data_IF_424306914897
#
_entry.id   IF_424306914897
#
_cell.length_a   1.000
_cell.length_b   1.000
_cell.length_c   1.000
_cell.angle_alpha   90.00
_cell.angle_beta   90.00
_cell.angle_gamma   90.00
#
_symmetry.space_group_name_H-M   'P 1'
#
loop_
_entity.id
_entity.type
_entity.pdbx_description
1 polymer ?
#
# COMPACT_ATOMS: atom_id res chain seq x y z
N UNK A 1 -18.15 13.27 2.29
CA UNK A 1 -17.83 12.72 3.87
C UNK A 1 -17.53 11.59 4.28
N UNK A 2 -16.21 11.25 5.05
CA UNK A 2 -15.72 10.40 5.17
C UNK A 2 -16.91 8.79 5.74
N UNK A 3 -16.66 7.88 4.60
CA UNK A 3 -17.65 6.61 5.03
C UNK A 3 -16.67 5.58 6.09
N UNK A 4 -16.19 5.85 5.90
CA UNK A 4 -15.64 4.95 7.86
C UNK A 4 -15.05 5.89 8.90
N UNK A 5 -15.75 5.00 9.71
CA UNK A 5 -15.08 5.80 10.82
C UNK A 5 -14.22 4.88 12.06
N UNK A 6 -13.31 5.45 12.42
CA UNK A 6 -12.94 4.44 13.32
C UNK A 6 -12.72 4.60 14.83
N UNK A 7 -13.25 3.84 15.63
CA UNK A 7 -12.68 3.64 17.18
C UNK A 7 -11.41 3.62 17.67
N UNK A 8 -10.76 4.29 18.45
CA UNK A 8 -9.54 4.01 18.96
C UNK A 8 -9.26 3.76 20.33
N UNK A 9 -9.10 2.63 20.80
CA UNK A 9 -9.31 1.83 22.44
C UNK A 9 -8.24 1.67 23.27
N UNK A 10 -7.78 1.68 24.54
CA UNK A 10 -7.03 1.54 24.92
C UNK A 10 -7.13 -0.26 25.44
N UNK A 11 -8.41 -0.66 25.50
CA UNK A 11 -8.93 -1.58 25.75
C UNK A 11 -9.55 -2.54 24.69
N UNK A 12 -9.45 -3.99 24.35
CA UNK A 12 -10.37 -4.82 23.47
C UNK A 12 -11.45 -4.61 23.65
N UNK A 13 -12.24 -4.04 22.72
CA UNK A 13 -14.01 -4.32 22.43
C UNK A 13 -13.95 -5.67 22.19
N UNK A 14 -15.03 -5.87 23.04
CA UNK A 14 -15.35 -7.90 23.19
C UNK A 14 -16.97 -7.33 22.56
N UNK A 15 -16.82 -8.71 21.72
CA UNK A 15 -18.52 -9.26 21.01
C UNK A 15 -19.40 -7.93 21.54
N UNK A 16 -19.52 -8.38 22.72
CA UNK A 16 -20.78 -7.89 23.42
C UNK A 16 -20.91 -6.18 23.38
N UNK A 17 -19.64 -5.45 23.59
CA UNK A 17 -19.24 -4.35 23.20
C UNK A 17 -19.61 -3.53 22.12
N UNK A 18 -19.07 -4.29 21.16
CA UNK A 18 -19.52 -4.18 19.78
C UNK A 18 -20.98 -4.31 19.15
N UNK A 19 -21.41 -5.35 19.75
CA UNK A 19 -23.15 -5.53 19.83
C UNK A 19 -23.95 -4.37 20.31
N UNK A 20 -23.27 -4.15 21.69
CA UNK A 20 -23.84 -2.93 21.95
C UNK A 20 -23.33 -1.16 21.46
N UNK A 21 -22.64 -1.23 20.76
CA UNK A 21 -22.30 -0.09 19.90
C UNK A 21 -23.39 -0.21 18.47
N UNK A 22 -23.63 -1.44 18.26
CA UNK A 22 -24.55 -1.65 16.56
C UNK A 22 -25.88 -1.34 17.05
N UNK A 23 -26.19 -1.52 18.48
CA UNK A 23 -27.44 -0.90 18.74
C UNK A 23 -28.18 0.32 18.55
N UNK A 24 -27.23 1.04 18.20
CA UNK A 24 -27.40 2.25 17.30
C UNK A 24 -28.45 2.69 16.80
N UNK A 25 -28.45 1.63 16.00
CA UNK A 25 -29.82 1.82 14.98
C UNK A 25 -31.49 1.45 15.43
N UNK A 26 -31.26 1.11 16.70
CA UNK A 26 -32.31 0.71 17.00
C UNK A 26 -32.38 -1.09 17.67
N UNK A 27 -33.50 -1.90 17.71
CA UNK A 27 -33.85 -3.11 18.47
C UNK A 27 -34.17 -3.54 16.61
N UNK A 28 -35.07 -2.72 16.20
CA UNK A 28 -35.40 -3.40 14.60
C UNK A 28 -34.58 -3.97 13.17
N UNK A 29 -32.75 -3.54 13.79
CA UNK A 29 -32.06 -4.15 12.64
C UNK A 29 -31.46 -4.81 12.83
N UNK A 30 -30.74 -6.28 12.69
CA UNK A 30 -30.43 -7.59 11.95
C UNK A 30 -29.07 -7.55 12.35
N UNK A 31 -28.33 -8.33 13.05
CA UNK A 31 -26.80 -8.36 12.91
C UNK A 31 -26.61 -9.50 12.19
N UNK A 32 -25.71 -9.49 10.95
CA UNK A 32 -25.29 -10.62 10.36
C UNK A 32 -23.17 -10.71 10.54
N UNK A 33 -22.38 -11.91 10.42
CA UNK A 33 -21.50 -12.31 10.38
C UNK A 33 -21.07 -12.62 8.73
N UNK A 34 -20.32 -12.01 8.34
CA UNK A 34 -19.78 -12.64 6.64
C UNK A 34 -18.30 -12.73 7.19
N UNK A 35 -17.18 -13.07 6.34
CA UNK A 35 -15.65 -13.18 5.81
C UNK A 35 -15.33 -13.95 7.03
N UNK A 36 -15.99 -15.35 7.28
CA UNK A 36 -15.47 -16.00 8.28
C UNK A 36 -15.02 -15.49 9.82
N UNK A 37 -16.39 -15.18 10.05
CA UNK A 37 -16.33 -14.19 11.63
C UNK A 37 -15.37 -12.94 11.37
N UNK A 38 -15.03 -12.70 10.32
CA UNK A 38 -13.47 -11.22 10.57
C UNK A 38 -14.79 -9.76 10.64
N UNK A 39 -15.92 -10.03 10.16
CA UNK A 39 -16.94 -8.50 9.90
C UNK A 39 -18.20 -9.33 10.81
N UNK A 40 -18.30 -8.16 10.82
CA UNK A 40 -19.93 -8.04 11.54
C UNK A 40 -20.85 -6.66 10.78
N UNK A 41 -21.82 -7.33 10.44
CA UNK A 41 -22.64 -6.28 9.84
C UNK A 41 -23.76 -5.55 10.26
N UNK A 42 -24.43 -4.83 10.08
CA UNK A 42 -26.02 -4.08 10.86
C UNK A 42 -26.57 -3.98 9.45
N UNK A 43 -27.69 -4.40 9.65
CA UNK A 43 -28.24 -4.63 8.06
C UNK A 43 -29.72 -4.24 8.57
N UNK A 44 -30.71 -3.84 7.46
CA UNK A 44 -32.39 -3.53 7.97
C UNK A 44 -32.83 -4.84 7.87
N UNK A 45 -34.10 -5.08 8.07
CA UNK A 45 -34.79 -6.46 8.08
C UNK A 45 -34.76 -7.15 6.65
N UNK A 46 -34.89 -6.69 5.88
CA UNK A 46 -34.75 -7.13 4.54
C UNK A 46 -33.19 -7.18 4.12
N UNK A 47 -32.67 -7.14 4.60
CA UNK A 47 -31.00 -7.83 4.41
C UNK A 47 -30.19 -7.00 3.58
N UNK A 48 -30.44 -5.67 3.77
CA UNK A 48 -29.54 -4.39 2.98
C UNK A 48 -28.46 -4.36 4.09
N UNK A 49 -27.23 -3.87 3.73
CA UNK A 49 -26.33 -3.65 5.23
C UNK A 49 -26.05 -2.09 4.86
N UNK A 50 -26.39 -1.36 6.14
CA UNK A 50 -25.99 -0.15 6.74
C UNK A 50 -24.58 0.17 7.32
N UNK A 51 -24.05 -1.02 7.68
CA UNK A 51 -22.52 -0.02 8.43
C UNK A 51 -21.95 -1.74 8.80
N UNK A 52 -20.91 -1.77 8.26
CA UNK A 52 -19.29 -2.85 8.54
C UNK A 52 -18.60 -2.59 9.25
N UNK A 53 -18.75 -3.53 10.71
CA UNK A 53 -17.54 -3.37 11.05
C UNK A 53 -16.46 -4.48 11.07
N UNK A 54 -15.54 -4.13 11.35
CA UNK A 54 -14.14 -5.25 11.47
C UNK A 54 -13.76 -5.54 12.60
N UNK A 55 -13.16 -7.03 12.46
CA UNK A 55 -13.22 -7.56 13.68
C UNK A 55 -11.86 -6.52 14.82
N UNK A 56 -11.56 -6.13 15.50
CA UNK A 56 -11.19 -5.44 16.19
C UNK A 56 -9.55 -6.21 16.54
N UNK A 57 -8.35 -5.04 15.79
CA UNK A 57 -6.93 -5.33 15.69
C UNK A 57 -6.15 -4.93 16.78
N UNK A 58 -4.74 -5.15 17.00
CA UNK A 58 -3.54 -4.59 18.35
C UNK A 58 -3.17 -4.09 17.38
N UNK A 59 -2.67 -2.22 17.49
CA UNK A 59 -1.58 -1.58 17.14
C UNK A 59 -0.68 -1.52 17.90
N UNK A 60 0.65 -2.46 17.30
CA UNK A 60 1.92 -2.16 18.15
C UNK A 60 2.87 -1.15 17.62
N UNK A 61 2.58 -0.59 16.06
CA UNK A 61 3.55 -0.01 16.03
C UNK A 61 3.33 1.51 15.94
N UNK A 62 4.04 2.67 17.02
CA UNK A 62 4.25 3.67 16.45
C UNK A 62 4.29 4.60 15.96
N UNK A 63 3.84 5.64 15.79
CA UNK A 63 3.75 6.32 14.18
C UNK A 63 2.03 6.33 13.58
N UNK A 64 1.90 4.77 13.55
CA UNK A 64 1.14 3.97 12.00
C UNK A 64 -0.25 4.78 12.02
N UNK A 65 -0.72 5.07 13.03
CA UNK A 65 -2.09 5.65 13.41
C UNK A 65 -1.77 7.11 12.70
N UNK A 66 -1.18 7.93 12.87
CA UNK A 66 -0.48 8.89 12.31
C UNK A 66 -0.48 9.20 10.69
N UNK A 67 0.27 7.88 10.53
CA UNK A 67 0.74 8.12 9.11
C UNK A 67 -0.70 8.08 8.10
N UNK A 68 -1.69 7.20 8.75
CA UNK A 68 -2.87 6.95 7.89
C UNK A 68 -3.85 8.26 8.00
N UNK A 69 -4.45 8.66 9.92
CA UNK A 69 -5.60 9.44 9.98
C UNK A 69 -4.87 10.57 9.91
N UNK A 70 -3.32 10.78 10.30
CA UNK A 70 -3.00 12.39 10.08
C UNK A 70 -2.74 12.52 11.47
N UNK A 71 -1.70 13.79 11.46
CA UNK A 71 -1.28 13.86 12.88
C UNK A 71 -1.99 15.02 13.89
N UNK A 72 -2.69 15.22 13.50
CA UNK A 72 -4.01 15.84 14.32
C UNK A 72 -4.68 14.72 15.17
N UNK A 73 -4.57 13.43 15.13
CA UNK A 73 -4.95 12.82 15.85
C UNK A 73 -5.33 12.60 17.12
N UNK A 74 -5.78 12.50 17.68
CA UNK A 74 -5.53 12.46 19.71
C UNK A 74 -5.30 10.77 19.41
N UNK A 75 -4.30 9.91 20.00
CA UNK A 75 -4.29 8.39 20.14
C UNK A 75 -3.82 7.83 21.36
N UNK A 76 -4.81 6.87 21.64
CA UNK A 76 -3.83 6.23 22.89
C UNK A 76 -2.48 6.23 22.80
N UNK A 77 -1.97 5.93 23.93
CA UNK A 77 -0.66 5.06 24.03
C UNK A 77 -0.57 4.06 23.31
N UNK A 78 0.29 3.21 22.54
CA UNK A 78 0.70 2.03 22.25
C UNK A 78 0.86 0.82 22.90
N UNK A 79 0.53 -0.65 23.31
CA UNK A 79 -0.26 -0.74 22.01
C UNK A 79 -1.79 -0.23 22.44
N UNK A 80 -2.90 -0.05 21.44
CA UNK A 80 -4.13 0.27 21.33
C UNK A 80 -5.26 -0.57 20.26
N UNK A 81 -6.20 -0.56 20.45
CA UNK A 81 -6.91 -1.16 19.49
C UNK A 81 -7.43 -0.63 18.72
N UNK A 82 -7.96 -0.75 16.99
CA UNK A 82 -8.16 -0.21 16.25
C UNK A 82 -9.66 -1.16 15.54
N UNK A 83 -10.76 0.14 15.70
CA UNK A 83 -12.11 -0.69 15.57
C UNK A 83 -12.47 -0.16 13.85
N UNK A 84 -12.79 -0.43 12.75
CA UNK A 84 -13.41 0.54 11.88
C UNK A 84 -14.65 0.06 11.44
N UNK A 85 -15.12 0.76 11.04
CA UNK A 85 -16.40 0.75 11.15
C UNK A 85 -16.94 1.61 9.70
N UNK A 86 -17.35 0.84 8.33
CA UNK A 86 -17.93 1.44 6.92
C UNK A 86 -18.86 1.65 6.82
N UNK A 87 -19.56 2.95 6.69
CA UNK A 87 -21.32 3.11 6.46
C UNK A 87 -21.16 3.09 4.89
N UNK A 88 -22.14 2.27 4.63
CA UNK A 88 -23.31 2.15 3.34
C UNK A 88 -23.30 3.55 2.85
N UNK A 89 -22.74 3.43 1.08
CA UNK A 89 -23.69 4.75 0.89
C UNK A 89 -25.04 4.68 0.28
N UNK A 90 -25.43 3.91 -0.22
CA UNK A 90 -26.68 3.10 -0.07
C UNK A 90 -27.86 4.23 0.49
N UNK A 91 -27.52 4.56 1.81
CA UNK A 91 -28.10 4.94 2.95
C UNK A 91 -27.67 6.58 3.35
N UNK A 92 -28.34 7.87 3.79
CA UNK A 92 -27.80 9.21 4.41
C UNK A 92 -28.01 8.55 5.83
N UNK A 93 -28.31 7.97 6.34
CA UNK A 93 -28.20 7.90 8.00
C UNK A 93 -27.13 6.71 8.20
N UNK A 94 -26.76 5.85 7.57
CA UNK A 94 -25.13 4.93 7.11
C UNK A 94 -24.31 5.49 8.21
N UNK A 95 -23.85 6.83 7.80
CA UNK A 95 -22.78 7.54 8.36
C UNK A 95 -22.60 7.94 9.55
N UNK A 96 -24.38 8.38 10.31
CA UNK A 96 -24.21 8.52 11.33
C UNK A 96 -24.82 7.47 12.26
N UNK A 97 -25.10 6.08 11.81
CA UNK A 97 -24.69 5.05 12.31
C UNK A 97 -23.74 4.38 12.53
N UNK A 98 -22.31 4.52 11.86
CA UNK A 98 -20.98 3.89 11.67
C UNK A 98 -20.52 5.00 13.04
N UNK A 99 -21.23 6.79 13.11
CA UNK A 99 -20.61 8.10 13.91
C UNK A 99 -20.74 7.10 15.50
N UNK A 100 -22.42 7.13 15.61
CA UNK A 100 -23.03 6.73 17.00
C UNK A 100 -21.96 5.11 17.36
N UNK A 101 -21.89 4.17 16.51
CA UNK A 101 -21.29 2.89 16.88
C UNK A 101 -20.21 2.76 17.37
N UNK A 102 -19.39 4.01 16.67
CA UNK A 102 -17.71 4.46 16.96
C UNK A 102 -17.99 5.07 18.42
N UNK A 103 -18.24 6.41 18.56
CA UNK A 103 -18.78 6.74 19.74
C UNK A 103 -19.39 5.96 21.23
N UNK A 104 -20.24 5.55 20.93
CA UNK A 104 -20.27 4.46 21.84
C UNK A 104 -19.50 3.19 22.34
N UNK A 105 -18.53 2.99 21.97
CA UNK A 105 -17.65 1.91 21.59
C UNK A 105 -16.30 2.82 22.37
N UNK A 106 -15.78 4.10 21.68
CA UNK A 106 -14.95 4.98 22.59
C UNK A 106 -15.36 5.26 24.00
N UNK A 107 -16.52 5.59 23.90
CA UNK A 107 -17.41 5.81 25.17
C UNK A 107 -16.98 4.91 26.55
N UNK A 108 -17.85 3.86 25.86
CA UNK A 108 -17.63 3.10 27.22
C UNK A 108 -15.93 2.08 27.42
N UNK A 109 -15.15 2.04 26.52
CA UNK A 109 -13.89 1.60 26.59
C UNK A 109 -12.76 2.59 27.29
N UNK A 110 -13.24 3.94 26.67
CA UNK A 110 -11.96 4.81 26.67
C UNK A 110 -11.69 4.88 25.47
N UNK A 111 -11.37 6.21 25.14
CA UNK A 111 -10.57 6.00 23.77
C UNK A 111 -10.78 7.46 22.70
N UNK A 112 -10.59 7.45 21.65
CA UNK A 112 -11.01 8.52 20.47
C UNK A 112 -11.51 7.98 19.31
N UNK A 113 -12.28 8.72 18.46
CA UNK A 113 -12.68 8.71 17.40
C UNK A 113 -12.87 9.43 16.15
N UNK A 114 -12.55 9.08 14.77
CA UNK A 114 -11.67 9.40 13.70
C UNK A 114 -12.91 9.30 12.91
N UNK A 115 -13.39 10.23 11.88
CA UNK A 115 -13.11 11.67 12.27
C UNK A 115 -13.48 12.41 13.71
N UNK A 116 -12.50 13.11 14.09
CA UNK A 116 -13.30 13.36 15.53
C UNK A 116 -14.71 13.76 15.68
N UNK A 117 -15.54 14.21 14.54
CA UNK A 117 -16.91 15.42 14.51
C UNK A 117 -18.01 14.39 13.72
N UNK A 118 -17.29 12.84 13.47
CA UNK A 118 -18.28 11.48 13.44
C UNK A 118 -18.98 11.48 14.37
N UNK A 119 -18.04 11.47 15.78
CA UNK A 119 -18.28 10.66 17.04
C UNK A 119 -19.56 11.41 17.57
N UNK A 120 -20.71 10.80 17.93
CA UNK A 120 -21.60 10.77 18.82
C UNK A 120 -21.98 9.80 19.30
N UNK A 121 -23.44 9.24 20.14
CA UNK A 121 -23.84 8.83 20.82
C UNK A 121 -25.58 8.27 20.89
N UNK A 122 -26.00 8.86 20.08
CA UNK A 122 -27.37 9.21 19.69
C UNK A 122 -27.62 7.61 19.13
N UNK A 123 -29.12 7.35 19.09
CA UNK A 123 -30.23 6.23 18.69
C UNK A 123 -30.11 7.32 16.95
N UNK A 124 -29.91 6.47 16.40
CA UNK A 124 -29.93 6.82 14.74
C UNK A 124 -30.93 5.98 14.20
N UNK A 125 -32.52 6.79 13.35
CA UNK A 125 -33.69 6.15 12.80
C UNK A 125 -33.31 5.85 11.90
N UNK A 126 -33.85 4.44 11.04
CA UNK A 126 -33.23 3.79 9.96
C UNK A 126 -34.62 4.01 9.23
N UNK A 127 -34.76 4.75 8.04
CA UNK A 127 -36.17 4.30 7.38
C UNK A 127 -36.40 3.38 6.62
N UNK A 128 -37.25 2.31 7.36
CA UNK A 128 -37.20 1.30 6.28
C UNK A 128 -38.23 1.11 5.43
N UNK A 129 -37.90 1.70 3.61
CA UNK A 129 -38.71 1.54 2.90
C UNK A 129 -38.96 0.33 2.27
N UNK A 130 -40.51 -0.36 2.17
CA UNK A 130 -41.01 -1.62 2.55
C UNK A 130 -41.19 -2.18 0.63
N UNK A 131 -40.67 -0.69 0.00
CA UNK A 131 -40.32 -1.26 -1.24
C UNK A 131 -39.37 -1.85 -2.13
N UNK A 132 -38.41 -2.06 -1.96
CA UNK A 132 -36.98 -2.46 -2.65
C UNK A 132 -37.14 -3.65 -2.68
N UNK A 133 -36.45 -4.01 -3.78
CA UNK A 133 -36.02 -5.37 -4.31
C UNK A 133 -34.82 -5.70 -3.68
N UNK A 134 -34.70 -6.79 -3.31
CA UNK A 134 -33.26 -7.44 -2.42
C UNK A 134 -32.18 -7.34 -3.12
N UNK A 135 -31.13 -6.19 -3.27
CA UNK A 135 -30.35 -6.19 -3.67
C UNK A 135 -28.88 -6.99 -3.31
N UNK A 136 -28.89 -7.47 -4.16
CA UNK A 136 -27.75 -8.55 -4.15
C UNK A 136 -26.49 -8.23 -2.94
N UNK A 137 -25.94 -8.62 -2.42
CA UNK A 137 -25.23 -8.32 -1.06
C UNK A 137 -23.82 -8.11 -1.81
N UNK A 138 -23.65 -6.55 -1.62
CA UNK A 138 -22.29 -6.01 -2.05
C UNK A 138 -20.63 -6.69 -1.30
N UNK A 139 -19.96 -6.82 -1.64
CA UNK A 139 -18.61 -6.99 -0.67
C UNK A 139 -18.66 -6.23 0.19
N UNK A 140 -18.30 -6.02 1.41
CA UNK A 140 -18.73 -4.69 2.61
C UNK A 140 -17.52 -3.14 2.21
N UNK A 141 -16.58 -3.72 1.43
CA UNK A 141 -15.66 -2.61 1.11
C UNK A 141 -16.36 -1.31 -0.13
N UNK A 142 -17.27 -2.53 -0.96
CA UNK A 142 -17.34 -2.02 -2.35
C UNK A 142 -18.74 -1.23 -2.15
N UNK A 143 -18.76 -0.14 -2.93
CA UNK A 143 -20.03 0.72 -2.98
C UNK A 143 -20.99 0.74 -4.08
N UNK A 144 -20.35 0.13 -5.23
CA UNK A 144 -21.25 -0.15 -6.13
C UNK A 144 -20.54 -1.38 -7.49
N UNK A 145 -21.17 -2.38 -7.65
CA UNK A 145 -20.99 -3.49 -8.58
C UNK A 145 -21.43 -3.49 -9.81
N UNK A 146 -20.85 -2.93 -10.91
CA UNK A 146 -21.22 -3.21 -12.41
C UNK A 146 -20.25 -4.51 -12.68
N UNK A 147 -20.74 -5.19 -13.68
CA UNK A 147 -20.20 -6.37 -14.63
C UNK A 147 -18.72 -6.19 -15.02
N UNK A 148 -18.10 -5.22 -15.17
CA UNK A 148 -16.76 -5.13 -15.59
C UNK A 148 -16.14 -4.31 -14.31
N UNK A 149 -16.57 -3.37 -13.27
CA UNK A 149 -15.91 -3.22 -12.25
C UNK A 149 -16.44 -2.99 -10.73
N UNK A 150 -15.78 -3.57 -9.53
CA UNK A 150 -16.02 -2.69 -8.27
C UNK A 150 -15.60 -1.47 -8.00
N UNK A 151 -16.69 -0.89 -7.56
CA UNK A 151 -16.08 0.66 -7.20
C UNK A 151 -16.18 0.93 -5.63
N UNK A 152 -14.84 1.30 -5.17
CA UNK A 152 -14.82 1.81 -3.95
C UNK A 152 -14.90 3.27 -3.80
N UNK A 153 -15.70 3.87 -2.79
CA UNK A 153 -15.72 5.30 -2.69
C UNK A 153 -15.13 5.64 -1.56
N UNK A 154 -14.05 6.85 -1.33
CA UNK A 154 -13.32 7.15 -0.19
C UNK A 154 -12.73 8.66 -0.24
N UNK A 155 -13.25 9.05 0.97
CA UNK A 155 -13.21 10.88 1.21
C UNK A 155 -12.24 10.38 2.63
N UNK A 156 -10.80 9.93 2.05
CA UNK A 156 -10.35 10.11 3.30
C UNK A 156 -8.76 11.19 3.20
N UNK A 157 -8.48 11.56 4.01
CA UNK A 157 -6.83 12.05 3.37
C UNK A 157 -6.20 11.09 3.06
N UNK A 158 -5.41 10.18 3.46
CA UNK A 158 -5.03 9.16 3.03
C UNK A 158 -5.73 7.84 2.67
N UNK A 159 -5.40 7.16 1.67
CA UNK A 159 -6.18 5.77 1.36
C UNK A 159 -4.82 4.92 1.39
N UNK A 160 -5.34 3.79 2.32
CA UNK A 160 -4.28 2.84 2.57
C UNK A 160 -4.78 1.45 1.97
N UNK A 161 -3.66 0.52 2.07
CA UNK A 161 -4.09 -1.08 0.95
C UNK A 161 -4.56 -1.54 2.63
N UNK A 162 -5.53 -1.50 3.16
CA UNK A 162 -6.50 -1.99 3.97
C UNK A 162 -7.00 -3.48 3.60
N UNK A 163 -7.29 -4.30 4.81
CA UNK A 163 -8.00 -5.68 4.44
C UNK A 163 -8.68 -5.33 3.55
N UNK A 164 -10.10 -4.53 3.66
CA UNK A 164 -11.10 -4.26 2.79
C UNK A 164 -10.77 -3.77 1.68
N UNK A 165 -9.59 -3.36 0.84
CA UNK A 165 -9.08 -2.88 0.15
C UNK A 165 -8.54 -4.65 -0.99
N UNK A 166 -7.69 -4.96 -0.10
CA UNK A 166 -7.08 -5.94 -0.20
C UNK A 166 -8.10 -7.09 -1.37
N UNK A 167 -8.97 -7.25 0.26
CA UNK A 167 -10.31 -8.47 -0.23
C UNK A 167 -10.92 -7.86 -1.24
N UNK A 168 -11.38 -6.45 -1.42
CA UNK A 168 -11.89 -5.43 -3.08
C UNK A 168 -11.19 -6.17 -4.47
N UNK A 169 -9.98 -6.22 -3.79
CA UNK A 169 -8.81 -6.36 -5.23
C UNK A 169 -8.48 -7.46 -5.62
N UNK A 170 -9.11 -8.43 -4.79
CA UNK A 170 -8.61 -9.89 -4.88
C UNK A 170 -10.27 -10.33 -5.37
N UNK A 171 -11.07 -9.98 -4.60
CA UNK A 171 -11.99 -10.70 -5.21
C UNK A 171 -12.61 -10.17 -6.84
N UNK A 172 -12.52 -8.75 -7.26
CA UNK A 172 -12.88 -8.14 -8.12
C UNK A 172 -11.78 -8.70 -9.49
N UNK A 173 -10.59 -9.27 -9.41
CA UNK A 173 -9.73 -9.84 -10.09
C UNK A 173 -10.10 -11.47 -9.84
N UNK A 174 -10.77 -12.31 -9.22
CA UNK A 174 -11.10 -13.41 -9.23
C UNK A 174 -12.40 -13.41 -10.18
N UNK A 175 -13.57 -12.55 -9.90
CA UNK A 175 -14.97 -12.16 -10.60
C UNK A 175 -14.25 -11.52 -12.21
N UNK A 176 -13.11 -11.05 -12.95
CA UNK A 176 -13.07 -10.50 -14.23
C UNK A 176 -13.15 -9.24 -13.78
N UNK A 177 -13.34 -8.26 -12.92
CA UNK A 177 -13.67 -7.01 -13.41
C UNK A 177 -12.26 -6.35 -13.19
N UNK A 178 -12.47 -4.68 -12.86
CA UNK A 178 -11.54 -3.72 -12.35
C UNK A 178 -11.70 -3.56 -11.51
N UNK A 179 -11.26 -3.00 -10.26
CA UNK A 179 -11.25 -2.51 -8.93
C UNK A 179 -10.44 -0.97 -9.12
N UNK A 180 -11.86 -0.12 -8.83
CA UNK A 180 -12.09 1.67 -9.21
C UNK A 180 -12.33 2.47 -7.84
N UNK A 181 -10.97 2.58 -7.12
CA UNK A 181 -11.39 3.86 -6.41
C UNK A 181 -11.27 5.13 -6.43
N UNK A 182 -13.04 6.11 -6.56
CA UNK A 182 -12.99 7.18 -6.21
C UNK A 182 -12.60 7.84 -5.15
N UNK A 183 -12.49 9.16 -5.38
CA UNK A 183 -11.72 9.92 -4.28
C UNK A 183 -11.58 11.64 -4.45
N UNK A 184 -12.00 12.08 -3.33
CA UNK A 184 -11.99 13.88 -3.70
C UNK A 184 -10.21 14.18 -4.02
N UNK A 185 -10.03 15.42 -4.49
CA UNK A 185 -8.56 15.69 -5.09
C UNK A 185 -8.01 16.04 -3.79
N UNK A 186 -8.07 15.87 -2.75
CA UNK A 186 -7.11 16.11 -1.63
C UNK A 186 -6.82 14.92 -0.84
N UNK A 187 -7.18 13.61 -1.52
CA UNK A 187 -6.88 12.14 -1.17
C UNK A 187 -5.44 12.27 -2.15
N UNK A 188 -4.93 11.07 -1.22
CA UNK A 188 -3.56 10.77 -1.05
C UNK A 188 -3.54 9.59 -1.13
N UNK A 189 -2.84 8.15 -1.96
CA UNK A 189 -2.45 7.05 -1.83
C UNK A 189 -1.55 6.58 -0.97
N UNK A 190 -1.57 5.27 -0.15
CA UNK A 190 -0.43 4.98 0.47
C UNK A 190 0.67 4.37 -1.25
N UNK A 191 1.92 4.33 -0.61
CA UNK A 191 2.74 3.67 -1.65
C UNK A 191 1.52 2.24 -1.85
N UNK A 192 1.67 1.10 -1.01
CA UNK A 192 0.99 0.23 -1.34
C UNK A 192 0.19 -0.22 -2.10
N UNK A 193 -0.91 0.89 -1.81
CA UNK A 193 -2.42 1.11 -2.58
C UNK A 193 -2.09 1.52 -4.01
N UNK A 194 -0.67 2.51 -4.28
CA UNK A 194 -0.39 3.05 -5.73
C UNK A 194 -0.11 1.69 -6.12
N UNK A 195 0.56 0.92 -5.88
CA UNK A 195 1.49 -0.41 -6.40
C UNK A 195 0.21 -1.11 -6.50
N UNK A 196 -0.77 -1.89 -6.01
CA UNK A 196 -1.51 -2.51 -6.29
C UNK A 196 -2.74 -1.55 -7.52
N UNK A 197 -2.75 -0.72 -7.72
CA UNK A 197 -3.09 0.10 -8.62
C UNK A 197 -2.77 0.13 -10.37
N UNK A 198 -1.32 -0.41 -9.95
CA UNK A 198 -0.61 -0.03 -11.47
C UNK A 198 -1.38 -1.03 -12.54
N UNK A 199 -1.91 -2.39 -12.14
CA UNK A 199 -2.23 -3.36 -12.73
C UNK A 199 -3.53 -3.35 -13.90
N UNK A 200 -3.42 -2.95 -14.68
CA UNK A 200 -4.87 -3.13 -15.81
C UNK A 200 -5.79 -4.14 -15.56
N UNK A 201 -7.22 -3.86 -15.55
CA UNK A 201 -7.77 -2.47 -15.96
C UNK A 201 -7.98 -1.90 -14.51
N UNK A 202 -7.39 -1.69 -13.24
CA UNK A 202 -7.63 -0.90 -12.23
C UNK A 202 -7.55 0.33 -12.25
N UNK A 203 -8.35 1.45 -11.68
CA UNK A 203 -8.06 2.75 -11.61
C UNK A 203 -8.49 3.62 -10.30
N UNK A 204 -7.48 5.05 -10.19
CA UNK A 204 -7.64 5.87 -9.32
C UNK A 204 -8.85 7.00 -9.78
N UNK A 205 -9.83 7.25 -9.65
CA UNK A 205 -10.51 8.21 -9.73
C UNK A 205 -10.66 9.28 -9.21
N UNK A 206 -10.31 10.62 -9.79
CA UNK A 206 -10.29 11.37 -8.77
C UNK A 206 -11.25 12.65 -9.54
N UNK A 207 -12.29 13.11 -8.50
CA UNK A 207 -13.76 14.29 -9.07
C UNK A 207 -12.52 15.34 -8.90
N UNK A 208 -12.84 16.02 -9.98
CA UNK A 208 -12.07 17.22 -10.05
C UNK A 208 -13.29 18.65 -9.87
N UNK A 209 -12.29 19.64 -9.84
CA UNK A 209 -13.15 20.66 -10.18
C UNK A 209 -14.16 21.27 -11.44
N UNK A 210 -15.20 20.97 -11.07
CA UNK A 210 -16.18 21.10 -12.47
C UNK A 210 -16.83 20.12 -13.07
N UNK A 211 -17.66 19.09 -11.81
CA UNK A 211 -18.70 17.61 -12.91
C UNK A 211 -16.98 16.98 -13.28
N UNK A 212 -16.08 16.78 -13.65
CA UNK A 212 -15.26 16.03 -13.99
C UNK A 212 -14.95 14.87 -13.08
N UNK A 213 -13.88 13.83 -14.27
CA UNK A 213 -12.95 12.86 -13.13
C UNK A 213 -12.10 12.49 -14.28
N UNK A 214 -10.78 12.26 -13.44
CA UNK A 214 -9.39 12.14 -13.60
C UNK A 214 -8.74 11.09 -13.37
N UNK A 215 -7.92 9.76 -13.82
CA UNK A 215 -7.00 9.31 -13.19
C UNK A 215 -6.03 9.95 -12.69
N UNK A 216 -5.51 9.74 -11.48
CA UNK A 216 -4.62 9.86 -10.66
C UNK A 216 -3.23 9.64 -10.69
N UNK A 217 -3.03 8.64 -10.98
CA UNK A 217 -2.03 7.85 -11.63
C UNK A 217 -1.60 8.20 -12.97
N UNK A 218 -2.29 8.58 -13.94
CA UNK A 218 -1.91 8.64 -15.39
C UNK A 218 -2.06 10.05 -15.49
N UNK A 219 -3.28 10.88 -14.76
CA UNK A 219 -3.69 12.24 -15.39
C UNK A 219 -4.83 12.17 -16.74
N UNK A 220 -5.15 11.12 -16.99
CA UNK A 220 -6.14 10.49 -18.01
C UNK A 220 -7.31 11.32 -18.03
N UNK A 221 -8.47 12.64 -18.33
CA UNK A 221 -9.34 12.85 -18.42
C UNK A 221 -10.23 11.61 -18.50
N UNK A 222 -11.51 11.21 -17.40
CA UNK A 222 -12.44 10.09 -17.39
C UNK A 222 -13.90 10.50 -17.63
N UNK A 223 -14.57 9.50 -18.56
CA UNK A 223 -16.05 9.87 -18.09
C UNK A 223 -16.40 8.20 -17.62
N UNK A 224 -17.80 8.31 -17.05
CA UNK A 224 -18.64 7.36 -16.48
C UNK A 224 -19.13 6.56 -18.03
N UNK A 225 -19.35 4.97 -18.41
CA UNK A 225 -19.77 4.54 -19.54
C UNK A 225 -21.32 3.52 -19.08
N UNK A 226 -21.38 3.71 -18.00
CA UNK A 226 -22.32 3.10 -17.77
C UNK A 226 -21.97 1.64 -16.68
N UNK A 227 -21.41 1.17 -17.04
CA UNK A 227 -20.53 0.00 -16.74
C UNK A 227 -18.91 0.43 -15.76
N UNK A 228 -18.08 0.89 -16.70
CA UNK A 228 -16.52 1.74 -16.13
C UNK A 228 -16.00 2.77 -16.77
N UNK A 229 -15.30 3.44 -15.94
CA UNK A 229 -14.81 4.33 -16.20
C UNK A 229 -13.93 4.21 -17.23
N UNK A 230 -13.70 5.32 -18.40
CA UNK A 230 -12.96 5.12 -19.50
C UNK A 230 -12.38 6.55 -19.76
N UNK A 231 -11.28 6.12 -20.55
CA UNK A 231 -10.46 7.90 -20.96
C UNK A 231 -11.17 8.41 -22.11
N UNK A 232 -11.40 9.88 -21.77
CA UNK A 232 -11.58 10.65 -23.25
C UNK A 232 -10.57 10.63 -24.06
N UNK A 233 -11.07 10.12 -25.33
CA UNK A 233 -10.38 10.71 -26.33
C UNK A 233 -10.19 12.32 -27.13
N UNK A 234 -9.12 12.48 -27.25
CA UNK A 234 -8.75 13.89 -28.77
C UNK A 234 -9.39 13.37 -29.91
N UNK A 235 -8.69 14.35 -30.76
CA UNK A 235 -9.47 14.47 -32.03
C UNK A 235 -8.56 13.32 -32.86
N UNK A 236 -7.38 13.16 -32.69
CA UNK A 236 -6.14 12.44 -33.26
C UNK A 236 -6.15 11.15 -32.18
N UNK A 237 -7.91 10.65 -31.35
CA UNK A 237 -7.15 9.28 -30.31
C UNK A 237 -6.48 9.54 -29.20
N UNK A 238 -5.60 10.51 -29.29
CA UNK A 238 -4.74 10.28 -28.10
C UNK A 238 -5.96 10.81 -26.56
N UNK A 239 -5.55 10.16 -25.23
CA UNK A 239 -6.08 10.28 -24.43
C UNK A 239 -5.70 11.59 -23.84
N UNK A 240 -6.83 12.42 -23.41
CA UNK A 240 -6.97 13.58 -22.86
C UNK A 240 -6.01 13.45 -21.76
N UNK A 241 -5.58 14.66 -21.57
CA UNK A 241 -4.66 15.08 -19.65
C UNK A 241 -5.76 16.13 -19.27
N UNK A 242 -5.79 15.59 -17.99
CA UNK A 242 -6.79 16.96 -17.02
C UNK A 242 -5.87 18.31 -16.81
N UNK A 243 -6.32 19.08 -16.82
CA UNK A 243 -5.44 20.31 -16.52
C UNK A 243 -5.07 20.23 -14.64
N UNK A 244 -5.73 19.34 -13.54
CA UNK A 244 -5.51 19.40 -12.56
C UNK A 244 -4.46 18.76 -11.92
N UNK A 245 -3.92 17.82 -13.24
CA UNK A 245 -2.62 16.60 -12.99
C UNK A 245 -1.62 17.27 -13.61
N UNK A 246 -0.87 18.54 -13.25
CA UNK A 246 0.00 19.27 -13.14
C UNK A 246 1.27 18.87 -12.04
N UNK A 247 2.32 18.66 -12.63
CA UNK A 247 3.44 18.74 -11.75
C UNK A 247 3.39 19.57 -10.36
N UNK A 248 3.78 18.89 -9.22
CA UNK A 248 3.58 19.42 -8.13
C UNK A 248 4.83 20.58 -7.71
N UNK A 249 4.70 21.52 -6.99
CA UNK A 249 6.40 22.85 -7.29
C UNK A 249 7.07 21.48 -6.18
N UNK A 250 8.25 21.62 -6.76
CA UNK A 250 9.70 20.99 -6.22
C UNK A 250 9.78 21.44 -4.53
N UNK A 251 9.11 20.50 -3.67
CA UNK A 251 9.52 20.81 -2.19
C UNK A 251 11.26 21.08 -2.12
N UNK A 252 12.18 20.60 -2.71
CA UNK A 252 12.79 19.57 -2.18
C UNK A 252 13.01 18.07 -1.46
N UNK A 253 11.95 17.67 -1.80
CA UNK A 253 11.76 16.10 -1.33
C UNK A 253 12.41 15.63 -1.56
N UNK A 254 12.77 14.57 -1.15
CA UNK A 254 13.15 13.33 -2.21
C UNK A 254 12.78 12.11 -1.64
N UNK A 255 12.27 11.04 -2.61
CA UNK A 255 12.32 9.83 -2.03
C UNK A 255 13.26 8.83 -2.22
N UNK A 256 14.43 7.68 -1.89
CA UNK A 256 15.23 6.95 -2.23
C UNK A 256 14.31 5.51 -2.33
N UNK A 257 14.60 4.83 -3.55
CA UNK A 257 13.93 3.98 -3.77
C UNK A 257 14.77 2.92 -4.29
N UNK A 258 14.87 1.43 -3.40
CA UNK A 258 15.94 0.31 -3.65
C UNK A 258 14.58 -0.74 -3.60
N UNK A 259 14.92 -1.22 -5.19
CA UNK A 259 14.08 -2.70 -5.75
C UNK A 259 15.36 -3.39 -5.21
N UNK A 260 15.02 -4.73 -4.91
CA UNK A 260 15.76 -5.49 -4.43
C UNK A 260 15.24 -7.01 -5.05
N UNK A 261 15.70 -8.16 -5.36
CA UNK A 261 15.22 -9.22 -5.56
C UNK A 261 16.66 -10.25 -5.03
N UNK A 262 15.71 -11.31 -4.38
CA UNK A 262 17.13 -12.33 -3.36
C UNK A 262 16.41 -13.69 -3.87
N UNK A 263 17.11 -14.74 -3.57
CA UNK A 263 16.82 -16.17 -4.00
C UNK A 263 17.50 -17.09 -2.72
N UNK A 264 16.84 -17.61 -2.27
CA UNK A 264 17.48 -18.75 -1.11
C UNK A 264 16.62 -20.12 -2.11
N UNK A 265 17.81 -20.74 -0.82
CA UNK A 265 17.42 -22.48 -1.18
C UNK A 265 16.26 -22.36 -0.38
N UNK A 266 15.43 -23.72 -0.86
CA UNK A 266 14.28 -23.74 -0.02
C UNK A 266 14.19 -24.98 0.66
N UNK A 267 14.95 -24.63 2.04
CA UNK A 267 15.43 -25.66 3.45
C UNK A 267 14.46 -24.95 4.46
N UNK A 268 14.39 -26.30 5.20
CA UNK A 268 13.94 -26.21 6.46
C UNK A 268 14.37 -24.78 7.36
N UNK A 269 15.82 -24.60 7.38
CA UNK A 269 16.17 -23.43 8.47
C UNK A 269 15.81 -21.89 7.49
N UNK A 270 15.23 -22.28 6.22
CA UNK A 270 15.48 -20.64 5.65
C UNK A 270 14.57 -19.36 6.36
N UNK A 271 15.21 -18.44 6.63
CA UNK A 271 14.64 -17.62 7.42
C UNK A 271 14.40 -16.41 6.37
N UNK A 272 13.09 -15.81 6.06
CA UNK A 272 12.81 -14.75 5.45
C UNK A 272 12.62 -13.13 5.68
N UNK A 273 13.14 -12.52 5.18
CA UNK A 273 13.56 -11.05 5.72
C UNK A 273 14.50 -10.31 6.13
N UNK A 274 15.47 -11.00 5.94
CA UNK A 274 16.86 -10.55 6.71
C UNK A 274 17.29 -9.55 5.47
N UNK A 275 17.06 -9.79 4.27
CA UNK A 275 17.75 -8.84 2.98
C UNK A 275 17.18 -7.33 3.49
N UNK A 276 15.67 -7.12 3.93
CA UNK A 276 14.85 -6.11 4.28
C UNK A 276 15.63 -5.68 5.51
N UNK A 277 15.82 -6.27 6.76
CA UNK A 277 16.11 -6.11 7.75
C UNK A 277 17.55 -5.57 7.38
N UNK A 278 18.25 -6.21 7.12
CA UNK A 278 20.10 -5.31 6.36
C UNK A 278 19.77 -4.11 5.62
N UNK A 279 18.80 -4.08 4.95
CA UNK A 279 18.62 -2.52 4.34
C UNK A 279 18.37 -1.43 5.08
N UNK A 280 16.99 -1.79 6.51
CA UNK A 280 16.89 -1.00 6.94
C UNK A 280 17.75 -0.82 7.75
N UNK A 281 18.58 -1.36 8.60
CA UNK A 281 19.49 -1.02 9.71
C UNK A 281 20.59 -0.27 8.71
N UNK A 282 20.90 -0.54 7.42
CA UNK A 282 22.14 0.29 6.82
C UNK A 282 21.70 1.78 6.72
N UNK A 283 20.29 1.88 6.08
CA UNK A 283 19.72 3.62 5.71
C UNK A 283 18.89 3.95 6.86
N UNK A 284 18.60 3.72 7.57
CA UNK A 284 17.97 4.52 8.73
C UNK A 284 18.40 4.15 10.29
N UNK A 285 19.38 3.04 10.58
CA UNK A 285 20.02 2.91 11.93
C UNK A 285 19.67 2.24 12.43
N UNK A 286 17.77 1.55 12.37
CA UNK A 286 17.13 0.66 13.15
C UNK A 286 16.40 -1.05 12.34
N UNK A 287 16.43 -1.83 12.86
CA UNK A 287 15.54 -2.50 12.08
C UNK A 287 14.07 -2.14 11.52
N UNK A 288 13.05 -2.37 10.73
CA UNK A 288 11.78 -2.46 10.65
C UNK A 288 11.31 -1.87 12.01
N UNK A 289 10.55 -1.18 11.83
CA UNK A 289 9.10 -0.85 13.24
C UNK A 289 8.23 -2.33 13.36
N UNK A 290 7.88 -2.69 12.36
CA UNK A 290 6.63 -3.55 11.91
C UNK A 290 6.32 -4.05 10.65
N UNK A 291 5.50 -5.05 10.82
CA UNK A 291 5.27 -5.60 9.64
C UNK A 291 3.72 -6.14 9.23
N UNK A 292 2.86 -6.34 8.18
CA UNK A 292 1.13 -6.70 8.02
C UNK A 292 1.33 -7.68 6.40
N UNK A 293 0.11 -7.52 6.48
CA UNK A 293 -0.55 -8.24 5.21
C UNK A 293 -1.28 -6.84 4.08
N UNK A 294 -1.67 -5.97 5.03
CA UNK A 294 -2.58 -4.61 4.73
C UNK A 294 -2.21 -3.68 6.07
N UNK A 295 -2.48 -2.35 5.68
CA UNK A 295 -2.07 -1.06 6.38
C UNK A 295 -3.72 -0.92 7.34
N UNK A 296 -3.70 -0.77 8.74
CA UNK A 296 -2.55 -0.25 9.78
C UNK A 296 -2.12 -1.14 9.62
N UNK A 297 -0.38 -1.34 9.92
CA UNK A 297 0.75 -2.15 10.18
C UNK A 297 0.75 -2.26 11.82
N UNK A 298 0.39 -3.44 11.87
CA UNK A 298 -0.23 -3.90 13.57
C UNK A 298 0.82 -4.46 14.12
N UNK A 299 1.05 -5.21 13.68
CA UNK A 299 2.40 -6.31 14.19
C UNK A 299 3.94 -6.01 14.31
N UNK A 300 4.20 -6.21 15.68
CA UNK A 300 6.07 -6.13 15.81
C UNK A 300 6.63 -6.56 14.58
N UNK A 301 8.09 -6.03 14.21
CA UNK A 301 8.89 -6.54 13.51
C UNK A 301 9.25 -8.06 13.78
N UNK A 302 9.38 -9.41 12.62
CA UNK A 302 9.43 -10.67 13.18
C UNK A 302 9.67 -11.25 12.09
N UNK A 303 10.78 -11.64 11.58
CA UNK A 303 11.48 -12.64 10.56
C UNK A 303 11.21 -13.87 10.84
N UNK A 304 10.85 -14.64 11.56
CA UNK A 304 10.29 -15.98 12.39
C UNK A 304 8.34 -15.92 12.02
N UNK A 305 7.86 -14.63 12.22
CA UNK A 305 6.64 -14.81 12.23
C UNK A 305 6.17 -14.41 10.48
N UNK A 306 7.01 -13.79 10.01
CA UNK A 306 6.69 -13.52 8.65
C UNK A 306 6.84 -14.80 7.76
N UNK A 307 7.96 -15.35 8.15
CA UNK A 307 8.48 -16.72 7.46
C UNK A 307 7.91 -18.05 7.54
N UNK A 308 6.76 -17.86 8.83
CA UNK A 308 5.93 -19.03 8.89
C UNK A 308 4.75 -18.58 8.36
N UNK A 309 4.35 -17.16 8.09
CA UNK A 309 3.13 -17.06 7.13
C UNK A 309 3.55 -17.57 5.93
N UNK A 310 4.60 -16.98 5.06
CA UNK A 310 5.38 -17.68 3.93
C UNK A 310 4.89 -19.38 3.79
N UNK A 311 5.49 -19.48 4.64
CA UNK A 311 5.83 -21.20 4.49
C UNK A 311 4.19 -21.52 4.45
N UNK A 312 3.65 -21.26 5.59
CA UNK A 312 2.38 -21.52 5.52
C UNK A 312 1.17 -21.64 4.47
N UNK A 313 1.53 -20.28 3.72
CA UNK A 313 0.94 -20.28 1.91
C UNK A 313 1.69 -20.91 0.80
N UNK A 314 2.40 -21.19 1.14
CA UNK A 314 3.40 -22.17 -0.17
C UNK A 314 2.44 -23.50 -0.96
N UNK A 315 2.82 -23.35 -1.75
CA UNK A 315 3.38 -22.74 -2.58
C UNK A 315 2.73 -21.38 -3.79
N UNK A 316 1.66 -20.70 -2.83
CA UNK A 316 0.63 -19.78 -3.32
C UNK A 316 1.84 -18.52 -2.73
N UNK A 317 1.53 -17.60 -3.73
CA UNK A 317 3.02 -15.90 -3.02
C UNK A 317 1.91 -15.36 -1.90
N UNK A 318 3.15 -14.69 -1.36
CA UNK A 318 2.95 -14.22 0.04
C UNK A 318 3.28 -12.35 -0.44
N UNK A 319 2.39 -11.34 0.04
CA UNK A 319 2.48 -10.12 -0.25
C UNK A 319 2.70 -9.64 1.13
N UNK A 320 4.06 -8.92 1.41
CA UNK A 320 3.88 -8.31 3.10
C UNK A 320 4.28 -6.87 2.92
N UNK A 321 3.95 -6.27 3.87
CA UNK A 321 3.99 -4.90 4.14
C UNK A 321 4.99 -4.55 5.38
N UNK A 322 5.55 -3.48 5.05
CA UNK A 322 6.72 -3.12 6.36
C UNK A 322 7.20 -1.86 6.38
N UNK A 323 7.15 -1.61 7.63
CA UNK A 323 7.13 0.25 8.02
C UNK A 323 8.32 0.24 8.89
N UNK A 324 8.99 1.64 8.82
CA UNK A 324 10.10 2.37 9.91
C UNK A 324 9.67 2.90 10.86
N UNK A 325 10.78 2.79 11.95
CA UNK A 325 10.36 4.03 12.81
C UNK A 325 10.06 5.17 12.89
N UNK A 326 9.49 5.92 13.53
CA UNK A 326 9.10 7.29 13.73
C UNK A 326 9.98 8.38 12.75
N UNK A 327 11.49 8.62 13.31
CA UNK A 327 12.22 9.35 12.66
C UNK A 327 12.56 9.75 11.11
N UNK A 328 12.47 8.40 10.61
CA UNK A 328 12.76 8.19 9.23
C UNK A 328 11.93 7.68 8.10
N UNK A 329 10.60 8.49 7.47
CA UNK A 329 9.82 7.56 6.83
C UNK A 329 10.13 6.28 5.94
N UNK A 330 9.67 5.12 6.18
CA UNK A 330 10.15 4.13 5.39
C UNK A 330 9.22 3.14 4.94
N UNK A 331 9.13 2.75 4.16
CA UNK A 331 7.57 1.70 3.37
C UNK A 331 8.56 0.54 2.76
N UNK A 332 7.85 -0.80 2.83
CA UNK A 332 8.13 -1.69 2.19
C UNK A 332 7.55 -2.80 1.64
N UNK A 333 6.89 -3.18 0.90
CA UNK A 333 5.93 -4.43 0.07
C UNK A 333 7.60 -5.32 -0.15
N UNK A 334 6.63 -6.39 0.16
CA UNK A 334 7.62 -7.83 0.02
C UNK A 334 6.62 -8.65 -0.82
N UNK A 335 7.09 -9.45 -1.77
CA UNK A 335 6.71 -10.39 -2.34
C UNK A 335 7.41 -11.28 -2.18
N UNK A 336 6.76 -12.37 -2.14
CA UNK A 336 7.52 -14.20 -1.44
C UNK A 336 6.82 -15.26 -2.74
N UNK A 337 7.79 -15.56 -3.51
CA UNK A 337 7.09 -16.66 -4.50
C UNK A 337 8.02 -17.69 -4.22
N UNK A 338 7.26 -19.19 -4.22
CA UNK A 338 8.03 -20.08 -4.10
C UNK A 338 8.54 -20.48 -5.58
N UNK A 339 9.83 -20.80 -6.44
CA UNK A 339 9.89 -21.11 -7.62
C UNK A 339 10.47 -22.55 -8.23
N UNK A 340 10.89 -23.30 -8.86
CA UNK A 340 11.84 -24.25 -8.58
C UNK A 340 13.23 -24.69 -8.51
N UNK A 341 13.57 -22.65 -8.57
CA UNK A 341 14.91 -22.64 -8.23
C UNK A 341 15.16 -22.15 -6.85
N UNK A 342 14.42 -22.01 -5.70
CA UNK A 342 14.46 -21.61 -4.61
C UNK A 342 13.31 -20.75 -4.16
N UNK A 343 13.46 -19.77 -2.86
CA UNK A 343 12.57 -19.06 -2.65
C UNK A 343 12.95 -17.86 -3.25
N UNK A 344 12.18 -17.00 -3.76
CA UNK A 344 12.49 -15.27 -3.96
C UNK A 344 11.74 -14.71 -3.24
N UNK A 345 12.82 -13.54 -2.84
CA UNK A 345 11.72 -12.16 -2.32
C UNK A 345 12.67 -11.42 -2.96
N UNK A 346 11.09 -10.14 -3.56
CA UNK A 346 11.21 -9.30 -4.50
C UNK A 346 10.30 -8.12 -3.68
N UNK A 347 11.49 -7.17 -3.23
CA UNK A 347 11.58 -5.90 -2.10
C UNK A 347 11.51 -4.94 -2.96
N UNK A 348 10.40 -4.01 -2.73
CA UNK A 348 10.49 -2.45 -2.77
C UNK A 348 10.68 -1.74 -1.48
N UNK A 349 12.04 -1.20 -1.03
CA UNK A 349 11.96 -0.17 -0.03
C UNK A 349 11.84 1.31 -0.50
N UNK A 350 11.22 1.72 -0.01
CA UNK A 350 11.19 3.23 -0.57
C UNK A 350 11.13 3.87 1.10
N UNK A 351 12.30 4.97 0.97
CA UNK A 351 12.46 6.08 2.24
C UNK A 351 12.29 7.55 1.69
N UNK A 352 11.51 8.61 2.67
CA UNK A 352 11.34 9.83 1.84
C UNK A 352 12.46 10.73 3.36
N UNK A 353 12.60 11.72 2.22
CA UNK A 353 13.46 12.81 2.51
C UNK A 353 13.07 14.20 2.73
N UNK A 354 13.50 14.84 3.46
CA UNK A 354 13.13 16.40 3.41
C UNK A 354 14.04 16.98 3.18
N UNK A 355 13.58 18.49 2.20
CA UNK A 355 14.70 19.52 1.75
C UNK A 355 16.03 19.86 2.30
N UNK A 356 16.01 19.68 3.87
CA UNK A 356 17.18 19.53 4.69
C UNK A 356 18.00 18.27 4.86
N UNK A 357 17.06 17.24 4.12
CA UNK A 357 18.07 15.48 4.69
C UNK A 357 18.93 14.92 3.48
N UNK A 358 20.30 15.12 4.18
CA UNK A 358 20.91 14.50 2.86
C UNK A 358 20.64 12.79 2.55
N UNK A 359 20.52 12.80 1.39
CA UNK A 359 20.53 11.10 0.55
C UNK A 359 21.67 10.20 0.46
N UNK A 360 21.36 9.16 2.02
CA UNK A 360 22.78 7.93 2.12
C UNK A 360 23.68 7.67 0.77
N UNK A 361 23.61 7.98 -0.28
CA UNK A 361 23.98 7.42 -1.37
C UNK A 361 25.19 6.86 -1.77
N UNK A 362 25.93 7.30 -0.40
CA UNK A 362 27.56 6.27 -0.27
C UNK A 362 26.91 5.21 0.44
N UNK A 363 25.68 4.90 1.04
CA UNK A 363 25.45 3.88 1.77
C UNK A 363 25.19 2.42 1.42
N UNK A 364 24.45 3.24 -0.85
CA UNK A 364 24.17 1.70 -1.40
C UNK A 364 24.94 1.13 -1.95
N UNK A 365 26.18 1.07 -2.07
CA UNK A 365 27.31 0.46 -2.69
C UNK A 365 27.77 -0.73 -1.17
N UNK A 366 28.23 0.04 -0.52
CA UNK A 366 28.25 -1.20 0.79
C UNK A 366 27.06 -2.01 1.40
N UNK A 367 25.99 -1.89 1.29
CA UNK A 367 24.70 -2.01 1.60
C UNK A 367 24.73 -3.87 0.26
N UNK A 368 24.59 -2.99 -1.32
CA UNK A 368 24.98 -4.19 -2.25
C UNK A 368 25.49 -5.41 -1.68
N UNK A 369 27.30 -4.94 -1.30
CA UNK A 369 27.88 -5.61 -0.43
C UNK A 369 27.29 -6.77 0.45
N UNK A 370 26.58 -6.10 1.25
CA UNK A 370 25.97 -6.90 2.18
C UNK A 370 24.86 -7.73 1.96
N UNK A 371 24.26 -7.77 1.01
CA UNK A 371 23.33 -8.01 -0.02
C UNK A 371 24.19 -9.38 -0.65
N UNK A 372 24.52 -8.96 -1.23
CA UNK A 372 25.39 -10.27 -2.02
C UNK A 372 26.28 -11.16 -1.22
N UNK A 373 26.67 -10.88 -0.30
CA UNK A 373 27.91 -11.66 0.29
C UNK A 373 26.74 -12.34 1.29
N UNK A 374 25.66 -12.02 1.83
CA UNK A 374 25.04 -12.64 3.03
C UNK A 374 23.38 -12.89 2.65
N UNK A 375 22.98 -12.55 1.55
CA UNK A 375 21.44 -12.61 1.42
C UNK A 375 20.89 -12.78 -0.26
N UNK A 376 21.95 -14.02 -0.54
CA UNK A 376 21.91 -14.08 -1.92
C UNK A 376 21.00 -13.36 -2.63
N UNK A 377 21.70 -11.66 -2.80
CA UNK A 377 20.99 -10.78 -4.11
C UNK A 377 21.64 -11.94 -5.06
N UNK A 378 20.24 -11.15 -6.19
CA UNK A 378 19.79 -11.35 -7.41
C UNK A 378 20.39 -10.37 -8.22
N UNK A 379 19.83 -8.90 -8.06
CA UNK A 379 19.31 -7.68 -8.79
C UNK A 379 19.42 -6.94 -7.47
N UNK A 380 19.85 -5.67 -7.54
CA UNK A 380 19.46 -4.73 -6.64
C UNK A 380 19.35 -3.24 -7.67
N UNK A 381 18.46 -2.76 -7.93
CA UNK A 381 18.28 -1.39 -8.65
C UNK A 381 18.22 -0.15 -7.79
N UNK A 382 18.50 0.64 -7.22
CA UNK A 382 18.55 2.11 -6.94
C UNK A 382 18.32 3.04 -7.54
N UNK A 383 16.74 3.83 -7.72
CA UNK A 383 16.41 5.28 -7.88
C UNK A 383 16.29 6.15 -6.96
N UNK A 384 16.60 7.39 -7.46
CA UNK A 384 15.60 8.66 -6.69
C UNK A 384 15.20 9.74 -7.57
N UNK A 385 13.35 9.89 -6.41
CA UNK A 385 12.86 10.81 -7.40
C UNK A 385 12.49 11.92 -6.43
N UNK A 386 11.74 13.47 -6.92
CA UNK A 386 11.58 14.63 -6.54
C UNK A 386 9.97 13.88 -5.97
N UNK A 387 9.49 13.51 -4.44
CA UNK A 387 8.07 13.08 -4.30
C UNK A 387 8.12 13.30 -2.76
N UNK A 388 7.30 13.37 -2.32
CA UNK A 388 6.89 13.36 -0.54
C UNK A 388 7.34 12.87 0.14
N UNK A 389 7.91 13.59 1.05
CA UNK A 389 8.97 13.22 2.11
C UNK A 389 7.94 11.71 3.15
N UNK A 390 6.60 11.83 3.12
CA UNK A 390 5.68 11.44 4.05
C UNK A 390 5.58 10.08 3.19
N UNK A 391 5.99 9.69 2.18
CA UNK A 391 5.59 8.25 1.47
C UNK A 391 4.01 8.24 0.35
N UNK A 392 3.20 9.41 0.81
CA UNK A 392 2.11 9.21 0.04
C UNK A 392 2.11 9.97 -1.77
N UNK A 393 1.49 9.80 -1.96
CA UNK A 393 1.19 9.97 -3.20
C UNK A 393 0.26 11.01 -3.88
N UNK A 394 0.17 12.31 -4.29
CA UNK A 394 -1.04 12.80 -4.73
C UNK A 394 -1.49 12.63 -5.85
N UNK A 395 -2.80 12.99 -6.24
CA UNK A 395 -3.27 12.38 -7.56
C UNK A 395 -2.60 13.87 -8.62
N UNK A 396 -1.48 13.84 -8.44
CA UNK A 396 -0.74 15.08 -9.58
C UNK A 396 0.20 14.22 -9.83
N UNK A 397 1.07 14.65 -11.05
CA UNK A 397 2.11 14.02 -11.69
C UNK A 397 3.16 14.67 -10.57
N UNK A 398 3.97 13.04 -10.92
CA UNK A 398 5.49 13.03 -10.14
C UNK A 398 6.19 12.28 -11.01
N UNK A 399 7.68 13.30 -11.03
CA UNK A 399 8.28 12.84 -12.08
C UNK A 399 8.94 11.17 -11.27
N UNK A 400 9.19 10.60 -12.77
CA UNK A 400 9.51 8.94 -12.75
C UNK A 400 10.79 8.97 -11.74
N UNK A 401 11.06 8.01 -11.51
CA UNK A 401 12.47 7.30 -10.55
C UNK A 401 13.39 7.02 -11.51
N UNK A 402 14.18 8.35 -10.47
CA UNK A 402 15.84 8.37 -11.98
C UNK A 402 17.12 7.28 -11.37
N UNK A 403 17.48 6.19 -11.98
CA UNK A 403 18.40 5.22 -11.71
C UNK A 403 19.59 6.02 -11.18
N UNK A 404 20.41 5.55 -10.02
CA UNK A 404 21.41 6.18 -9.53
C UNK A 404 22.21 5.10 -9.21
N UNK A 405 22.23 3.98 -9.35
CA UNK A 405 22.92 2.37 -9.64
C UNK A 405 22.12 1.03 -9.34
N UNK A 406 22.68 0.12 -10.51
CA UNK A 406 22.34 -0.97 -10.51
C UNK A 406 23.68 -1.88 -9.96
N UNK A 407 22.89 -3.52 -9.21
CA UNK A 407 23.79 -4.29 -8.46
C UNK A 407 23.17 -5.56 -9.35
N UNK A 408 24.67 -6.11 -9.85
CA UNK A 408 24.17 -7.33 -10.44
C UNK A 408 24.72 -8.65 -9.42
N UNK A 409 23.48 -9.19 -9.22
CA UNK A 409 23.98 -10.25 -8.28
C UNK A 409 25.41 -11.43 -8.84
N UNK A 410 26.25 -12.49 -7.58
CA UNK A 410 27.07 -13.28 -7.79
C UNK A 410 26.59 -14.33 -8.99
N UNK A 411 25.63 -14.99 -8.37
CA UNK A 411 24.79 -15.89 -9.81
C UNK A 411 24.64 -15.54 -10.98
N UNK A 412 24.06 -14.18 -11.24
CA UNK A 412 24.14 -13.89 -12.36
C UNK A 412 25.22 -12.88 -13.17
N UNK A 413 25.93 -12.64 -12.23
CA UNK A 413 27.37 -12.76 -13.11
C UNK A 413 28.33 -13.71 -13.20
N UNK A 414 28.14 -14.85 -12.53
CA UNK A 414 28.74 -15.86 -13.07
C UNK A 414 28.43 -16.39 -14.72
N UNK A 415 26.61 -16.59 -14.70
CA UNK A 415 26.21 -16.90 -15.89
C UNK A 415 26.03 -15.95 -17.12
N UNK A 416 26.47 -14.72 -17.17
CA UNK A 416 26.53 -13.38 -18.19
C UNK A 416 28.07 -13.70 -18.68
N UNK A 417 28.67 -14.18 -17.66
CA UNK A 417 30.52 -14.08 -17.68
C UNK A 417 31.07 -12.62 -17.32
N UNK A 418 31.88 -13.05 -16.09
CA UNK A 418 32.83 -11.38 -15.74
C UNK A 418 33.21 -10.50 -16.59
N UNK A 419 34.12 -11.66 -17.72
CA UNK A 419 34.61 -10.69 -18.58
C UNK A 419 33.51 -9.85 -19.74
N UNK A 420 32.40 -10.34 -19.82
CA UNK A 420 31.54 -9.53 -20.42
C UNK A 420 30.55 -8.43 -19.50
N UNK A 421 30.19 -8.64 -18.24
CA UNK A 421 29.70 -7.67 -17.65
C UNK A 421 30.50 -6.82 -16.62
N UNK A 422 31.89 -7.22 -16.65
CA UNK A 422 32.73 -6.07 -16.03
C UNK A 422 32.71 -4.94 -17.14
N UNK A 423 32.86 -5.07 -18.63
CA UNK A 423 32.93 -4.38 -19.41
C UNK A 423 31.81 -3.80 -20.44
N UNK A 424 31.25 -2.36 -19.55
CA UNK A 424 29.79 -2.17 -20.05
C UNK A 424 30.64 -1.07 -21.73
N UNK A 425 29.65 -1.28 -22.28
CA UNK A 425 30.33 0.04 -23.14
C UNK A 425 29.89 1.34 -23.30
N UNK A 426 30.13 2.12 -21.85
CA UNK A 426 30.25 2.97 -20.97
C UNK A 426 31.06 3.11 -20.84
N UNK A 427 30.97 4.89 -20.29
CA UNK A 427 32.42 5.46 -19.38
C UNK A 427 32.13 5.10 -17.91
N UNK A 428 31.59 4.20 -17.38
CA UNK A 428 31.58 3.48 -16.29
C UNK A 428 31.95 2.48 -15.69
N UNK A 429 32.51 2.56 -14.80
CA UNK A 429 34.07 1.05 -14.17
C UNK A 429 33.06 0.43 -13.06
N UNK A 430 31.94 -0.69 -13.07
CA UNK A 430 32.19 -1.35 -12.14
C UNK A 430 32.68 -1.76 -10.88
N UNK A 431 32.36 -1.60 -9.73
CA UNK A 431 33.34 -1.82 -8.32
C UNK A 431 32.65 -3.50 -8.21
N UNK A 432 33.58 -4.37 -8.69
CA UNK A 432 33.53 -5.79 -7.91
C UNK A 432 33.52 -5.91 -6.26
N UNK A 433 32.16 -6.68 -6.02
CA UNK A 433 31.68 -6.81 -4.31
C UNK A 433 31.67 -8.25 -3.82
N UNK A 434 32.20 -7.88 -2.89
CA UNK A 434 32.40 -9.87 -2.47
C UNK A 434 33.38 -10.20 -2.44
N UNK A 435 32.99 -11.73 -2.46
CA UNK A 435 34.42 -12.80 -2.97
C UNK A 435 35.13 -12.54 -4.18
N UNK A 436 36.23 -12.67 -4.56
CA UNK A 436 36.89 -12.52 -5.69
C UNK A 436 36.37 -13.89 -6.62
N UNK A 437 36.25 -15.06 -5.99
CA UNK A 437 35.66 -16.75 -6.76
C UNK A 437 34.50 -16.17 -7.53
N UNK A 438 33.32 -15.52 -6.40
CA UNK A 438 31.92 -15.55 -6.78
C UNK A 438 31.69 -13.59 -6.76
N UNK A 439 32.17 -12.60 -7.51
CA UNK A 439 32.05 -11.54 -7.36
C UNK A 439 30.25 -11.09 -7.96
N UNK A 440 30.05 -9.81 -6.73
CA UNK A 440 29.00 -8.79 -7.56
C UNK A 440 29.57 -7.63 -8.48
N UNK A 441 28.68 -7.54 -9.39
CA UNK A 441 29.11 -6.39 -9.79
C UNK A 441 28.65 -5.29 -9.71
N UNK A 442 29.03 -4.03 -8.82
CA UNK A 442 27.70 -2.70 -8.64
C UNK A 442 28.19 -1.50 -10.31
N UNK A 443 26.90 -0.82 -10.56
CA UNK A 443 27.49 -0.20 -11.68
C UNK A 443 26.94 1.24 -11.36
N UNK A 444 27.68 1.88 -10.77
CA UNK A 444 26.96 3.65 -10.42
C UNK A 444 26.81 4.54 -11.79
N UNK A 445 25.31 4.62 -12.10
CA UNK A 445 24.58 5.10 -13.18
C UNK A 445 25.01 6.52 -12.99
N UNK A 446 24.60 7.47 -11.86
CA UNK A 446 24.53 8.62 -11.60
C UNK A 446 24.64 8.74 -10.20
N UNK A 447 23.93 9.93 -9.97
CA UNK A 447 23.67 10.65 -8.22
C UNK A 447 21.47 11.17 -8.09
N UNK A 448 21.10 10.08 -9.33
CA UNK A 448 19.82 10.49 -9.26
C UNK A 448 19.24 11.78 -9.65
N UNK A 449 20.25 12.49 -10.20
CA UNK A 449 19.21 13.72 -10.20
C UNK A 449 19.23 14.63 -11.92
N UNK A 450 20.01 13.33 -12.65
CA UNK A 450 19.98 13.55 -14.23
C UNK A 450 18.95 12.22 -14.63
N UNK A 451 17.94 13.11 -15.50
CA UNK A 451 17.44 11.29 -16.78
C UNK A 451 18.50 10.82 -17.42
N UNK A 452 19.20 11.56 -17.85
CA UNK A 452 20.67 10.29 -18.30
C UNK A 452 20.71 9.17 -18.05
N UNK A 453 20.43 8.97 -16.67
CA UNK A 453 20.47 7.47 -15.74
C UNK A 453 19.80 6.46 -16.30
N UNK A 454 18.99 7.32 -16.83
CA UNK A 454 17.70 6.14 -17.76
C UNK A 454 18.65 5.24 -18.98
N UNK A 455 19.22 6.23 -19.69
CA UNK A 455 19.98 5.84 -21.13
C UNK A 455 20.88 4.86 -20.83
N UNK A 456 21.95 5.49 -19.54
CA UNK A 456 22.44 4.26 -18.79
C UNK A 456 22.22 2.95 -18.34
N UNK A 457 20.78 2.80 -17.79
CA UNK A 457 20.46 1.58 -17.25
C UNK A 457 19.96 0.84 -18.75
N UNK A 458 19.27 1.87 -19.72
CA UNK A 458 18.86 1.00 -20.71
C UNK A 458 20.08 0.61 -21.75
N UNK A 459 21.42 1.01 -21.61
CA UNK A 459 22.16 0.59 -22.33
C UNK A 459 22.98 -0.91 -21.40
N UNK A 460 22.92 -0.62 -19.97
CA UNK A 460 23.52 -1.47 -19.23
C UNK A 460 22.77 -3.33 -19.21
N UNK A 461 21.44 -3.11 -19.60
CA UNK A 461 19.92 -4.05 -19.78
C UNK A 461 20.89 -4.88 -20.96
N UNK A 462 20.99 -3.56 -22.08
CA UNK A 462 20.87 -4.60 -23.29
C UNK A 462 22.05 -5.24 -23.59
N UNK A 463 23.07 -4.74 -23.26
CA UNK A 463 24.79 -5.30 -22.63
C UNK A 463 24.19 -6.48 -22.06
N UNK A 464 23.93 -6.71 -20.85
CA UNK A 464 24.23 -7.76 -19.67
C UNK A 464 23.27 -8.56 -20.54
N UNK A 465 22.11 -8.09 -21.34
CA UNK A 465 21.15 -9.63 -22.31
C UNK A 465 21.98 -10.14 -23.46
N UNK A 466 22.53 -9.29 -24.15
CA UNK A 466 23.56 -9.63 -25.30
C UNK A 466 24.55 -10.76 -25.11
N UNK A 467 24.89 -10.79 -23.00
CA UNK A 467 25.86 -12.23 -22.83
C UNK A 467 25.40 -13.19 -22.04
N UNK A 468 23.71 -13.26 -22.11
CA UNK A 468 23.23 -14.34 -22.45
C UNK A 468 23.11 -15.39 -23.38
#
# INVERSE_FOLDING_TARGET
MTRDVIALTPTMPDPKTVLAGLFAGGPDLEVRTVADGAVVQLCTPDGRTLVSVEAPFLVHTLGEAQRLLGREVRLPDVPFWWTEARASTAYEEAERLAGSFAGRVATVLGGTVWPPEAAHTDVVSVATDESGEAQAATPPAVDALTDDTAVVIQDRAVVAMTSWLSDALRRATADGRALTIVTPPHTTLTLPTRIALQGHPNRWVVQGPGAGYYDGLSGAELHWQGTAFAPVLDADGGTRVADSFKPVPNTGERQLIIYLRTRHDADEGLVLGGALEAAFRRLTGAPPAGWGTAEPISLPWSTRQLTGLARSRAPRPTWLLTVGGTECPALATTGVTRTTAGVEEEITLTLGYGADEPVPLDAVQPLAETLAVGHGLMSMLTSLRAARRDLTVPPRFEPPPVPAAFTLGPDAVRDIGLAHAGRPPMNISPVSLGPAAAPALHYPLGDGSDYSGWEHLEKLMSHLEAGK
#
